data_IF_296878006633
#
_entry.id   IF_296878006633
#
_cell.length_a   1.000
_cell.length_b   1.000
_cell.length_c   1.000
_cell.angle_alpha   90.00
_cell.angle_beta   90.00
_cell.angle_gamma   90.00
#
_symmetry.space_group_name_H-M   'P 1'
#
loop_
_entity.id
_entity.type
_entity.pdbx_description
1 polymer ?
#
# COMPACT_ATOMS: atom_id res chain seq x y z
N UNK A 1 15.58 -10.67 -7.19
CA UNK A 1 15.17 -9.32 -6.55
C UNK A 1 14.47 -9.62 -5.02
N UNK A 2 15.04 -8.83 -4.08
CA UNK A 2 14.51 -8.76 -2.80
C UNK A 2 13.35 -8.03 -2.06
N UNK A 3 13.18 -7.10 -3.35
CA UNK A 3 12.15 -6.19 -3.55
C UNK A 3 10.54 -6.35 -4.02
N UNK A 4 9.55 -6.04 -3.46
CA UNK A 4 7.93 -5.84 -4.11
C UNK A 4 7.86 -4.74 -4.19
N UNK A 5 7.15 -4.26 -4.78
CA UNK A 5 6.70 -3.11 -5.63
C UNK A 5 5.03 -2.65 -5.95
N UNK A 6 4.00 -2.99 -5.41
CA UNK A 6 2.41 -2.71 -5.10
C UNK A 6 1.54 -1.43 -4.64
N UNK A 7 0.67 -1.39 -5.24
CA UNK A 7 -0.53 -0.31 -4.77
C UNK A 7 -1.49 -2.06 -3.37
N UNK A 8 -2.38 -1.37 -2.88
CA UNK A 8 -3.27 -2.20 -2.25
C UNK A 8 -4.19 -3.17 -3.63
N UNK A 9 -3.62 -3.73 -4.33
CA UNK A 9 -4.83 -4.76 -5.11
C UNK A 9 -3.24 -5.63 -5.22
N UNK A 10 -2.55 -5.82 -4.46
CA UNK A 10 -1.58 -6.82 -4.58
C UNK A 10 -1.15 -7.92 -3.61
N UNK A 11 -0.47 -8.04 -2.81
CA UNK A 11 0.16 -9.09 -2.11
C UNK A 11 -0.61 -8.71 0.02
N UNK A 12 -1.58 -9.20 -0.20
CA UNK A 12 -1.95 -8.62 1.43
C UNK A 12 -1.96 -8.31 2.52
N UNK A 13 -1.65 -7.48 3.04
CA UNK A 13 -0.83 -7.43 4.31
C UNK A 13 -0.63 -8.60 5.34
N UNK A 14 -0.84 -9.12 5.61
CA UNK A 14 -1.15 -9.98 6.20
C UNK A 14 -0.33 -11.17 5.92
N UNK A 15 0.46 -11.15 4.73
CA UNK A 15 1.54 -12.12 4.39
C UNK A 15 2.78 -11.49 4.26
N UNK A 16 3.46 -10.20 4.76
CA UNK A 16 4.39 -9.32 4.99
C UNK A 16 4.34 -9.92 6.29
N UNK A 17 5.40 -10.62 7.03
CA UNK A 17 5.86 -11.22 8.01
C UNK A 17 6.84 -10.40 8.78
N UNK A 18 6.42 -9.20 9.70
CA UNK A 18 7.54 -8.46 10.03
C UNK A 18 8.63 -8.62 10.26
N UNK A 19 8.61 -10.06 10.76
CA UNK A 19 10.16 -10.36 11.00
C UNK A 19 11.35 -10.65 9.83
N UNK A 20 10.68 -10.71 8.40
CA UNK A 20 11.07 -10.94 7.35
C UNK A 20 11.27 -9.58 6.42
N UNK A 21 9.99 -8.93 6.38
CA UNK A 21 9.90 -7.49 5.88
C UNK A 21 9.71 -6.64 6.48
N UNK A 22 10.83 -5.52 5.22
CA UNK A 22 9.93 -4.22 5.99
C UNK A 22 9.41 -2.96 5.60
N UNK A 23 7.97 -2.77 5.74
CA UNK A 23 7.19 -2.31 4.32
C UNK A 23 7.60 -0.60 5.19
N UNK A 24 7.39 0.05 3.71
CA UNK A 24 7.23 1.59 3.08
C UNK A 24 6.29 2.01 2.75
N UNK A 25 5.43 2.85 3.02
CA UNK A 25 4.25 3.56 2.43
C UNK A 25 4.57 4.69 1.74
N UNK A 26 3.50 5.20 0.79
CA UNK A 26 3.41 6.29 0.23
C UNK A 26 2.56 6.55 -0.18
N UNK A 27 1.57 8.05 -0.37
CA UNK A 27 0.49 8.72 -0.97
C UNK A 27 -0.55 8.58 0.21
N UNK A 28 -1.76 7.94 -0.29
CA UNK A 28 -2.89 7.73 1.08
C UNK A 28 -3.60 6.74 0.27
N UNK A 29 -4.20 6.23 1.02
CA UNK A 29 -5.17 4.91 1.78
C UNK A 29 -6.52 5.67 1.43
N UNK A 30 -7.00 5.21 0.41
CA UNK A 30 -8.28 5.13 0.76
C UNK A 30 -9.93 4.02 0.73
N UNK A 31 -8.96 3.26 0.30
CA UNK A 31 -9.24 1.73 0.50
C UNK A 31 -9.44 1.48 -0.93
N UNK A 32 -9.79 -0.20 -1.44
CA UNK A 32 -9.66 -0.68 -2.65
C UNK A 32 -10.51 0.43 -3.89
N UNK A 33 -10.47 0.24 -4.80
CA UNK A 33 -11.53 0.71 -5.91
C UNK A 33 -12.87 0.11 -5.87
N UNK A 34 -13.77 0.56 -6.41
CA UNK A 34 -15.37 -0.45 -6.25
C UNK A 34 -14.77 -1.69 -6.89
N UNK A 35 -14.62 -2.57 -7.49
CA UNK A 35 -14.41 -4.08 -8.48
C UNK A 35 -13.38 -4.63 -7.35
N UNK A 36 -12.68 -4.27 -6.40
CA UNK A 36 -11.72 -4.89 -5.03
C UNK A 36 -12.61 -4.30 -3.99
N UNK A 37 -13.25 -3.77 -3.22
CA UNK A 37 -13.92 -3.51 -2.03
C UNK A 37 -13.75 -4.36 -1.60
N UNK A 38 -14.67 -6.01 -1.46
CA UNK A 38 -14.31 -7.13 -0.93
C UNK A 38 -12.49 -7.67 -0.36
N UNK A 39 -12.09 -7.05 -0.93
CA UNK A 39 -10.28 -6.94 -0.45
C UNK A 39 -9.83 -5.71 0.69
N UNK A 40 -10.77 -4.59 1.14
CA UNK A 40 -10.68 -4.16 2.07
C UNK A 40 -9.75 -4.52 3.06
N UNK A 41 -8.51 -3.83 3.49
CA UNK A 41 -7.39 -4.31 4.53
C UNK A 41 -7.66 -3.41 5.63
N UNK A 42 -8.45 -3.65 6.74
CA UNK A 42 -8.53 -2.67 7.83
C UNK A 42 -7.04 -2.33 8.62
N UNK A 43 -6.38 -2.96 8.76
CA UNK A 43 -4.87 -2.67 9.34
C UNK A 43 -3.95 -2.05 8.36
N UNK A 44 -4.53 -2.26 7.15
CA UNK A 44 -3.09 -1.04 6.38
C UNK A 44 -4.20 0.27 6.67
N UNK A 45 -5.39 0.66 6.47
CA UNK A 45 -6.08 2.24 6.96
C UNK A 45 -5.58 2.57 8.08
N UNK A 46 -5.12 1.49 9.26
CA UNK A 46 -4.58 1.93 10.34
C UNK A 46 -3.17 2.32 10.24
N UNK A 47 -2.44 1.49 9.75
CA UNK A 47 -0.99 2.12 9.27
C UNK A 47 -0.64 3.38 8.50
N UNK A 48 -1.68 3.29 7.36
CA UNK A 48 -1.60 4.51 6.93
C UNK A 48 -1.81 6.44 7.74
N UNK A 49 -2.40 5.84 8.75
CA UNK A 49 -3.32 6.62 9.45
C UNK A 49 -2.07 7.32 10.54
N UNK A 50 -1.26 5.78 11.18
CA UNK A 50 -0.10 5.45 12.37
C UNK A 50 1.10 6.57 11.55
N UNK A 51 1.27 5.99 10.13
CA UNK A 51 2.60 6.00 9.88
C UNK A 51 2.87 8.02 9.03
N UNK A 52 1.45 8.14 8.57
CA UNK A 52 1.04 9.42 7.68
C UNK A 52 2.07 9.56 6.44
N UNK A 53 1.88 8.64 5.84
CA UNK A 53 3.12 8.65 4.54
C UNK A 53 3.60 9.83 3.74
N UNK A 54 4.72 10.10 3.18
CA UNK A 54 4.72 11.31 2.19
C UNK A 54 4.00 10.98 1.06
N UNK A 55 2.84 12.17 0.51
CA UNK A 55 2.30 11.88 -1.24
C UNK A 55 3.29 11.52 -2.05
N UNK A 56 2.98 10.96 -2.86
CA UNK A 56 3.00 10.91 -4.37
C UNK A 56 2.68 11.60 -5.77
N UNK A 57 4.05 12.05 -6.09
CA UNK A 57 4.16 13.22 -7.15
C UNK A 57 3.60 12.08 -8.86
N UNK A 58 3.62 11.15 -8.83
CA UNK A 58 2.78 10.34 -10.28
C UNK A 58 1.74 9.42 -9.35
N UNK A 59 0.83 9.33 -10.80
CA UNK A 59 0.14 7.92 -10.36
C UNK A 59 0.81 6.77 -10.66
N UNK A 60 -0.17 5.84 -9.63
CA UNK A 60 0.52 4.25 -9.63
C UNK A 60 -0.70 3.47 -9.45
N UNK A 61 -0.78 2.12 -10.11
CA UNK A 61 -1.54 1.28 -9.99
C UNK A 61 -3.48 1.27 -10.57
N UNK A 62 -4.45 1.31 -10.24
CA UNK A 62 -5.94 1.93 -10.92
C UNK A 62 -6.03 3.05 -10.27
N UNK A 63 -5.43 3.96 -9.23
CA UNK A 63 -5.86 5.33 -9.01
C UNK A 63 -5.16 5.91 -9.84
N UNK A 64 -5.18 6.21 -11.28
CA UNK A 64 -4.27 7.19 -12.22
C UNK A 64 -4.13 8.48 -11.43
N UNK A 65 -5.21 9.41 -10.41
CA UNK A 65 -5.42 10.67 -9.61
C UNK A 65 -3.89 10.32 -9.07
N UNK A 66 -3.18 10.37 -9.06
CA UNK A 66 -1.67 10.31 -8.14
C UNK A 66 -1.80 11.02 -6.29
N UNK A 67 -3.12 11.84 -6.55
CA UNK A 67 -3.32 12.51 -4.90
C UNK A 67 -4.29 11.01 -4.30
N UNK A 68 -4.66 10.39 -5.01
CA UNK A 68 -5.70 8.95 -4.47
C UNK A 68 -4.89 7.81 -4.27
N UNK A 69 -3.59 7.66 -5.05
CA UNK A 69 -2.60 6.61 -5.42
C UNK A 69 -1.99 6.37 -3.53
N UNK A 70 -1.54 5.20 -3.82
CA UNK A 70 -0.70 4.36 -2.13
C UNK A 70 -0.04 3.70 -3.13
N UNK A 71 0.72 3.64 -2.42
CA UNK A 71 2.35 2.64 -3.14
C UNK A 71 2.89 2.13 -1.62
N UNK A 72 3.22 0.56 -1.70
CA UNK A 72 4.15 -0.04 -0.96
C UNK A 72 5.21 -0.83 -1.59
N UNK A 73 6.22 -0.33 -0.62
CA UNK A 73 7.58 -1.12 -1.07
C UNK A 73 7.87 -1.37 0.38
N UNK A 74 7.75 -3.03 -0.64
CA UNK A 74 8.40 -4.18 0.40
C UNK A 74 10.17 -4.76 0.50
N UNK A 75 10.81 -4.90 1.31
CA UNK A 75 12.13 -5.21 0.95
C UNK A 75 12.21 -6.18 2.46
N UNK A 76 12.82 -7.26 1.65
CA UNK A 76 13.21 -8.28 2.51
C UNK A 76 14.55 -8.31 3.25
N UNK A 77 14.27 -8.47 4.78
CA UNK A 77 15.41 -8.14 5.49
C UNK A 77 16.82 -9.10 5.43
#
# INVERSE_FOLDING_TARGET
SNTVLQDDSGIPLAYFDSNKWTLRFFGVYFGPIDVFKQHYQPRLSELYEETNPPPLDFGFGYRWNYKEANLIVATRK
#
